data_IF_516809387915
#
_entry.id   IF_516809387915
#
_cell.length_a   1.000
_cell.length_b   1.000
_cell.length_c   1.000
_cell.angle_alpha   90.00
_cell.angle_beta   90.00
_cell.angle_gamma   90.00
#
_symmetry.space_group_name_H-M   'P 1'
#
loop_
_entity.id
_entity.type
_entity.pdbx_description
1 polymer ?
#
# COMPACT_ATOMS: atom_id res chain seq x y z
N UNK A 1 14.88 23.90 4.96
CA UNK A 1 14.82 22.92 3.83
C UNK A 1 13.74 21.99 4.17
N UNK A 2 12.66 22.20 3.36
CA UNK A 2 11.55 20.98 3.01
C UNK A 2 10.80 20.24 4.61
N UNK A 3 9.30 21.65 5.10
CA UNK A 3 8.45 20.81 5.67
C UNK A 3 8.01 20.46 4.73
N UNK A 4 7.94 20.10 3.57
CA UNK A 4 7.24 19.08 2.58
C UNK A 4 7.94 17.52 2.86
N UNK A 5 8.65 17.04 3.44
CA UNK A 5 8.86 15.72 4.00
C UNK A 5 7.56 14.97 4.47
N UNK A 6 7.34 15.29 5.36
CA UNK A 6 6.44 14.88 6.40
C UNK A 6 5.03 14.40 6.15
N UNK A 7 4.42 14.84 4.69
CA UNK A 7 3.26 14.76 4.04
C UNK A 7 3.37 13.51 3.15
N UNK A 8 4.53 12.82 3.43
CA UNK A 8 5.10 11.94 2.53
C UNK A 8 4.43 10.71 2.53
N UNK A 9 3.01 10.47 2.85
CA UNK A 9 2.58 8.87 3.18
C UNK A 9 1.26 8.45 2.15
N UNK A 10 0.17 9.67 2.56
CA UNK A 10 -0.99 9.20 1.54
C UNK A 10 -1.01 8.72 0.48
N UNK A 11 0.27 9.22 -0.45
CA UNK A 11 0.69 8.82 -1.51
C UNK A 11 0.36 7.20 -2.27
N UNK A 12 0.55 6.36 -1.10
CA UNK A 12 0.87 4.63 -0.89
C UNK A 12 -0.79 4.12 -0.80
N UNK A 13 -1.59 4.82 -0.29
CA UNK A 13 -3.07 4.56 -0.38
C UNK A 13 -3.50 4.12 -1.63
N UNK A 14 -3.58 2.55 -2.23
CA UNK A 14 -4.70 2.05 -3.17
C UNK A 14 -6.63 2.44 -2.90
N UNK A 15 -6.62 2.82 -3.93
CA UNK A 15 -8.44 2.27 -3.61
C UNK A 15 -8.48 0.54 -3.90
N UNK A 16 -9.34 0.24 -3.16
CA UNK A 16 -9.80 -1.23 -3.10
C UNK A 16 -10.57 -1.60 -4.28
N UNK A 17 -11.43 -0.56 -4.94
CA UNK A 17 -11.92 -0.81 -6.28
C UNK A 17 -11.33 -0.76 -7.51
N UNK A 18 -9.67 -0.21 -7.58
CA UNK A 18 -8.49 -0.28 -8.37
C UNK A 18 -8.18 -2.00 -8.42
N UNK A 19 -7.76 -2.26 -7.43
CA UNK A 19 -7.41 -3.65 -6.53
C UNK A 19 -8.53 -4.73 -7.33
N UNK A 20 -9.67 -4.63 -7.38
CA UNK A 20 -10.95 -4.99 -7.94
C UNK A 20 -10.82 -5.25 -8.97
N UNK A 21 -10.92 -4.19 -9.89
CA UNK A 21 -10.70 -4.06 -11.16
C UNK A 21 -9.68 -4.53 -12.10
N UNK A 22 -8.36 -4.44 -11.62
CA UNK A 22 -7.55 -5.16 -11.59
C UNK A 22 -7.49 -6.44 -11.56
N UNK A 23 -7.81 -7.32 -10.63
CA UNK A 23 -8.14 -8.76 -10.57
C UNK A 23 -9.26 -9.15 -11.41
N UNK A 24 -10.29 -8.32 -11.62
CA UNK A 24 -11.22 -9.25 -12.59
C UNK A 24 -10.72 -8.90 -13.83
N UNK A 25 -9.68 -7.96 -14.45
CA UNK A 25 -9.28 -7.97 -16.07
C UNK A 25 -7.83 -8.78 -15.50
N UNK A 26 -7.57 -8.83 -15.01
CA UNK A 26 -6.59 -10.53 -15.02
C UNK A 26 -6.83 -11.53 -15.00
N UNK A 27 -8.06 -11.59 -14.30
CA UNK A 27 -8.86 -13.12 -14.39
C UNK A 27 -9.61 -13.33 -16.19
N UNK A 28 -9.57 -12.19 -16.18
CA UNK A 28 -10.48 -12.14 -17.55
C UNK A 28 -9.36 -12.70 -18.39
N UNK A 29 -8.09 -12.01 -18.63
CA UNK A 29 -7.65 -11.95 -19.58
C UNK A 29 -6.49 -13.49 -19.51
N UNK A 30 -6.12 -13.82 -18.24
CA UNK A 30 -6.19 -15.33 -17.92
C UNK A 30 -7.14 -16.12 -18.91
N UNK A 31 -8.05 -16.00 -18.52
CA UNK A 31 -9.25 -16.98 -19.16
C UNK A 31 -8.88 -16.77 -20.23
N UNK A 32 -9.30 -15.81 -21.13
CA UNK A 32 -9.29 -15.61 -22.77
C UNK A 32 -7.61 -16.07 -23.44
N UNK A 33 -7.38 -16.04 -22.58
CA UNK A 33 -5.42 -16.66 -23.05
C UNK A 33 -5.79 -18.43 -22.87
N UNK A 34 -6.40 -18.76 -21.52
CA UNK A 34 -6.48 -20.10 -22.22
C UNK A 34 -7.36 -20.80 -23.20
N UNK A 35 -8.57 -19.96 -23.08
CA UNK A 35 -9.88 -20.22 -24.22
C UNK A 35 -9.08 -20.55 -25.68
N UNK A 36 -8.29 -19.60 -25.75
CA UNK A 36 -7.22 -19.62 -27.33
C UNK A 36 -6.29 -20.57 -27.47
N UNK A 37 -5.71 -20.93 -26.12
CA UNK A 37 -4.91 -21.82 -25.82
C UNK A 37 -5.17 -23.45 -25.74
N UNK A 38 -6.27 -23.70 -25.65
CA UNK A 38 -6.58 -24.85 -25.07
C UNK A 38 -6.78 -25.80 -26.23
N UNK A 39 -7.54 -25.33 -27.51
CA UNK A 39 -7.42 -26.58 -28.49
C UNK A 39 -6.98 -26.80 -29.35
N UNK A 40 -5.12 -26.25 -29.21
CA UNK A 40 -4.02 -26.86 -29.21
C UNK A 40 -3.51 -28.20 -28.87
N UNK A 41 -3.99 -28.20 -27.57
CA UNK A 41 -3.53 -29.32 -26.62
C UNK A 41 -4.10 -31.02 -26.40
N UNK A 42 -3.65 -31.77 -25.70
CA UNK A 42 -4.40 -32.99 -25.29
C UNK A 42 -5.13 -32.69 -23.88
N UNK A 43 -6.45 -33.74 -24.04
CA UNK A 43 -7.30 -33.97 -23.16
C UNK A 43 -6.25 -33.45 -21.97
N UNK A 44 -5.39 -34.46 -21.32
CA UNK A 44 -4.81 -34.52 -20.46
C UNK A 44 -4.17 -32.95 -19.59
N UNK A 45 -3.38 -32.58 -20.96
CA UNK A 45 -2.91 -30.80 -20.52
C UNK A 45 -3.77 -29.77 -20.59
N UNK A 46 -5.10 -30.19 -21.09
CA UNK A 46 -6.45 -28.92 -20.80
C UNK A 46 -7.05 -29.29 -19.58
N UNK A 47 -6.60 -30.39 -18.96
CA UNK A 47 -7.05 -31.12 -17.53
C UNK A 47 -6.49 -30.60 -16.42
N UNK A 48 -5.31 -30.57 -17.21
CA UNK A 48 -3.96 -29.75 -15.89
C UNK A 48 -4.00 -28.36 -15.79
N UNK A 49 -4.00 -27.47 -16.98
CA UNK A 49 -4.25 -26.36 -17.32
C UNK A 49 -5.67 -25.54 -16.38
N UNK A 50 -6.73 -26.33 -16.56
CA UNK A 50 -7.64 -25.63 -16.18
C UNK A 50 -7.76 -25.60 -14.36
N UNK A 51 -6.94 -27.15 -13.93
CA UNK A 51 -6.68 -26.61 -12.43
C UNK A 51 -6.13 -26.07 -12.10
N UNK A 52 -4.79 -25.89 -12.79
CA UNK A 52 -4.03 -24.72 -12.21
C UNK A 52 -4.68 -23.45 -12.23
N UNK A 53 -5.60 -23.07 -13.51
CA UNK A 53 -6.18 -21.91 -13.68
C UNK A 53 -7.26 -21.74 -12.36
N UNK A 54 -8.18 -22.48 -11.77
CA UNK A 54 -8.66 -22.58 -11.04
C UNK A 54 -8.15 -22.46 -10.08
N UNK A 55 -7.34 -22.63 -9.55
CA UNK A 55 -6.69 -23.22 -7.94
C UNK A 55 -5.87 -21.46 -8.05
N UNK A 56 -4.89 -20.51 -9.32
CA UNK A 56 -4.91 -19.45 -8.99
C UNK A 56 -5.68 -18.44 -8.90
N UNK A 57 -6.54 -18.55 -9.63
CA UNK A 57 -7.82 -17.79 -9.94
C UNK A 57 -8.78 -17.89 -7.96
N UNK A 58 -9.04 -18.73 -7.49
CA UNK A 58 -9.21 -19.25 -6.21
C UNK A 58 -8.47 -18.18 -5.26
N UNK A 59 -7.06 -18.61 -5.17
CA UNK A 59 -6.08 -18.22 -4.09
C UNK A 59 -6.48 -16.80 -4.39
N UNK A 60 -6.16 -16.25 -5.52
CA UNK A 60 -6.27 -14.70 -5.53
C UNK A 60 -7.54 -13.83 -5.38
N UNK A 61 -8.75 -14.68 -5.44
CA UNK A 61 -9.87 -14.10 -4.90
C UNK A 61 -10.16 -14.57 -3.51
N UNK A 62 -9.77 -15.06 -2.25
CA UNK A 62 -9.53 -15.57 -1.07
C UNK A 62 -8.35 -14.76 -0.25
N UNK A 63 -7.08 -14.12 -1.27
CA UNK A 63 -6.67 -12.93 -0.64
C UNK A 63 -7.44 -11.34 -0.85
N UNK A 64 -8.29 -11.48 -2.22
CA UNK A 64 -9.24 -10.26 -2.52
C UNK A 64 -10.13 -9.88 -0.48
N UNK A 65 -10.64 -11.19 -0.82
CA UNK A 65 -11.82 -11.14 0.59
C UNK A 65 -11.11 -10.70 1.68
N UNK A 66 -9.68 -11.45 2.32
CA UNK A 66 -9.40 -11.05 3.03
C UNK A 66 -9.10 -10.01 3.26
N UNK A 67 -8.23 -9.01 1.97
CA UNK A 67 -8.05 -7.52 1.90
C UNK A 67 -9.29 -7.04 2.24
N UNK A 68 -10.60 -7.61 1.78
CA UNK A 68 -12.02 -6.75 1.70
C UNK A 68 -12.37 -7.01 3.12
N UNK A 69 -12.50 -7.43 3.93
CA UNK A 69 -12.59 -8.02 5.25
C UNK A 69 -11.58 -7.02 6.12
N UNK A 70 -10.69 -6.95 6.00
CA UNK A 70 -9.64 -6.18 6.56
C UNK A 70 -9.68 -4.78 6.49
N UNK A 71 -10.22 -4.23 5.08
CA UNK A 71 -10.76 -2.91 4.50
C UNK A 71 -11.79 -2.39 5.23
N UNK A 72 -12.58 -2.75 5.88
CA UNK A 72 -14.12 -2.57 6.82
C UNK A 72 -13.07 -2.29 8.39
N UNK A 73 -11.99 -2.32 8.51
CA UNK A 73 -11.51 -2.47 9.82
C UNK A 73 -10.14 -1.43 10.33
N UNK A 74 -10.15 -0.65 8.40
CA UNK A 74 -8.94 0.22 7.92
C UNK A 74 -9.24 1.27 9.00
N UNK A 75 -10.79 2.06 9.54
CA UNK A 75 -11.06 3.49 9.71
C UNK A 75 -10.03 3.62 11.40
N UNK A 76 -9.72 2.24 11.99
CA UNK A 76 -8.84 2.15 13.14
C UNK A 76 -7.02 2.75 12.51
N UNK A 77 -6.42 2.20 11.82
CA UNK A 77 -5.45 2.32 11.15
C UNK A 77 -4.97 3.65 10.61
N UNK A 78 -5.89 4.56 10.12
CA UNK A 78 -6.26 5.75 9.47
C UNK A 78 -6.18 6.47 10.66
N UNK A 79 -6.70 6.82 12.09
CA UNK A 79 -6.83 6.88 13.16
C UNK A 79 -5.32 6.83 13.58
N UNK A 80 -4.83 5.76 13.94
CA UNK A 80 -3.18 5.57 14.27
C UNK A 80 -2.09 6.33 13.37
N UNK A 81 -2.65 5.98 12.31
CA UNK A 81 -1.56 6.95 11.27
C UNK A 81 -1.76 8.96 11.53
N UNK A 82 -2.75 9.19 11.41
CA UNK A 82 -3.13 10.49 11.76
C UNK A 82 -2.17 11.13 13.21
N UNK A 83 -2.52 10.32 14.17
CA UNK A 83 -1.62 10.52 16.00
C UNK A 83 -0.29 10.34 15.69
N UNK A 84 0.65 9.36 14.85
CA UNK A 84 1.75 9.13 14.84
C UNK A 84 2.55 10.11 13.73
N UNK A 85 1.75 10.87 12.54
CA UNK A 85 1.85 11.99 11.87
C UNK A 85 2.10 13.01 12.54
N UNK A 86 1.06 13.25 13.65
CA UNK A 86 1.07 14.15 14.38
C UNK A 86 2.06 14.55 15.49
N UNK A 87 2.14 13.02 15.97
CA UNK A 87 3.94 12.89 17.02
C UNK A 87 4.69 13.43 16.37
N UNK A 88 4.92 12.43 15.11
CA UNK A 88 6.51 13.21 14.24
C UNK A 88 6.49 14.64 14.19
N UNK A 89 5.41 15.36 13.83
CA UNK A 89 5.20 16.82 13.34
C UNK A 89 5.87 17.50 14.97
N UNK A 90 5.17 17.06 16.35
CA UNK A 90 5.57 17.61 17.29
C UNK A 90 7.04 17.62 17.56
N UNK A 91 7.37 16.39 17.16
CA UNK A 91 9.09 15.89 17.79
C UNK A 91 9.97 16.77 16.99
N UNK A 92 9.83 16.85 15.29
CA UNK A 92 10.16 17.90 14.71
C UNK A 92 10.49 19.28 15.24
N UNK A 93 9.79 20.13 15.82
CA UNK A 93 9.40 21.35 15.96
C UNK A 93 10.03 21.38 17.27
N UNK A 94 9.61 20.18 18.34
CA UNK A 94 10.36 20.82 19.44
C UNK A 94 12.16 20.64 19.14
N UNK A 95 12.63 19.85 18.37
CA UNK A 95 14.11 19.91 18.16
C UNK A 95 14.36 20.85 17.51
N UNK A 96 14.10 21.53 16.47
CA UNK A 96 14.41 22.72 15.61
C UNK A 96 13.87 23.98 16.66
N UNK A 97 13.34 24.04 17.85
CA UNK A 97 13.39 24.80 19.11
C UNK A 97 14.73 24.32 19.68
N UNK A 98 14.68 23.43 19.78
CA UNK A 98 15.99 23.38 21.25
C UNK A 98 17.44 23.55 20.33
N UNK A 99 17.20 23.15 18.97
CA UNK A 99 18.61 23.53 17.92
C UNK A 99 18.98 25.38 17.99
N UNK A 100 17.78 26.12 17.56
CA UNK A 100 17.43 27.43 17.54
C UNK A 100 18.06 28.10 19.04
N UNK A 101 18.02 27.25 20.68
CA UNK A 101 17.62 28.10 21.44
C UNK A 101 19.44 28.00 21.57
N UNK A 102 19.93 26.43 21.09
CA UNK A 102 21.25 26.39 21.16
C UNK A 102 22.15 27.51 20.68
N UNK A 103 21.81 27.62 19.32
CA UNK A 103 22.50 28.71 18.57
C UNK A 103 22.45 29.78 19.36
N UNK A 104 21.62 30.51 19.56
CA UNK A 104 20.98 31.80 20.31
C UNK A 104 22.30 32.20 21.27
N UNK A 105 22.46 30.66 22.59
CA UNK A 105 23.05 30.66 23.91
C UNK A 105 24.41 30.69 23.01
N UNK A 106 25.10 29.82 22.23
CA UNK A 106 26.17 29.97 21.51
C UNK A 106 27.09 31.48 21.33
N UNK A 107 25.67 32.18 20.30
CA UNK A 107 26.55 33.50 19.66
C UNK A 107 26.28 35.01 20.82
N UNK A 108 25.22 34.76 22.04
CA UNK A 108 25.17 35.40 22.86
C UNK A 108 26.67 34.99 24.12
N UNK A 109 27.33 33.98 23.94
CA UNK A 109 28.53 33.52 24.81
C UNK A 109 29.60 33.94 24.10
N UNK A 110 30.02 34.63 22.55
CA UNK A 110 30.49 34.96 22.36
C UNK A 110 30.69 36.43 21.76
N UNK A 111 29.37 36.71 22.01
CA UNK A 111 29.31 38.53 21.31
C UNK A 111 29.54 39.22 23.14
N UNK A 112 29.59 38.33 24.09
CA UNK A 112 30.31 38.90 25.66
C UNK A 112 31.65 38.90 25.69
#
# INVERSE_FOLDING_TARGET
>A
MSASAVVGNRSRMIRLALVIDLACQKTYTDLMRLVDLLPSKTDLEKKIELARFFSRTRNLFIRLEALTKWANTSSKVDKCEKISNFLEVQSMLLLDTANVLNILHHNHLISA
#
